data_IF_717021084483
#
_entry.id   IF_717021084483
#
_cell.length_a   1.000
_cell.length_b   1.000
_cell.length_c   1.000
_cell.angle_alpha   90.00
_cell.angle_beta   90.00
_cell.angle_gamma   90.00
#
_symmetry.space_group_name_H-M   'P 1'
#
loop_
_entity.id
_entity.type
_entity.pdbx_description
1 polymer ?
#
# COMPACT_ATOMS: atom_id res chain seq x y z
N UNK A 1 16.50 12.69 19.68
CA UNK A 1 15.34 11.39 18.62
C UNK A 1 16.38 11.13 17.74
N UNK A 2 16.40 9.77 17.53
CA UNK A 2 17.05 9.02 16.18
C UNK A 2 15.77 7.99 15.51
N UNK A 3 15.75 8.44 14.27
CA UNK A 3 15.43 7.58 13.18
C UNK A 3 15.92 6.71 12.12
N UNK A 4 15.89 5.54 12.78
CA UNK A 4 16.99 4.57 10.97
C UNK A 4 15.90 4.41 10.03
N UNK A 5 16.19 4.54 9.04
CA UNK A 5 15.32 3.71 7.82
C UNK A 5 16.07 2.80 7.51
N UNK A 6 15.22 1.04 7.89
CA UNK A 6 15.52 0.07 7.80
C UNK A 6 15.43 -0.21 6.63
N UNK A 7 14.48 0.04 5.58
CA UNK A 7 14.13 -0.78 3.87
C UNK A 7 12.76 -0.25 3.88
N UNK A 8 12.38 -0.08 2.56
CA UNK A 8 10.88 0.08 2.36
C UNK A 8 10.40 0.98 3.37
N UNK A 9 9.36 0.49 3.97
CA UNK A 9 8.41 1.06 5.13
C UNK A 9 8.75 0.92 6.30
N UNK A 10 10.26 0.02 6.28
CA UNK A 10 10.31 0.07 7.83
C UNK A 10 11.11 0.97 8.29
N UNK A 11 10.84 1.64 9.36
CA UNK A 11 11.50 2.07 10.60
C UNK A 11 11.90 1.92 11.60
N UNK A 12 12.97 2.83 12.49
CA UNK A 12 13.08 2.07 13.91
C UNK A 12 13.92 3.51 14.56
N UNK A 13 12.82 3.92 15.39
CA UNK A 13 12.93 5.44 16.68
C UNK A 13 13.31 4.89 17.72
N UNK A 14 14.65 5.76 18.39
CA UNK A 14 15.22 5.36 19.18
C UNK A 14 15.12 7.10 19.84
N UNK A 15 13.97 7.54 21.26
CA UNK A 15 13.40 8.38 21.34
C UNK A 15 13.91 8.48 23.11
N UNK A 16 13.84 9.41 23.56
CA UNK A 16 14.29 9.73 25.18
C UNK A 16 13.71 8.60 25.62
N UNK A 17 12.95 8.26 25.51
CA UNK A 17 11.97 6.88 26.53
C UNK A 17 12.03 5.50 25.66
N UNK A 18 11.17 5.39 25.21
CA UNK A 18 11.10 3.75 24.06
C UNK A 18 11.63 3.45 23.24
N UNK A 19 12.14 2.66 22.70
CA UNK A 19 12.20 2.40 21.36
C UNK A 19 10.71 1.61 20.51
N UNK A 20 10.70 2.37 19.41
CA UNK A 20 9.84 2.27 18.25
C UNK A 20 9.66 1.79 16.75
N UNK A 21 9.74 0.22 16.89
CA UNK A 21 9.91 -0.24 15.67
C UNK A 21 8.12 0.02 14.49
N UNK A 22 8.61 0.13 13.18
CA UNK A 22 7.47 0.41 12.53
C UNK A 22 7.53 -0.07 11.05
N UNK A 23 6.07 -0.89 11.05
CA UNK A 23 6.37 -2.12 9.31
C UNK A 23 7.33 -2.70 9.00
N UNK A 24 7.59 -3.50 10.33
CA UNK A 24 8.66 -4.45 9.63
C UNK A 24 9.06 -5.25 9.02
N UNK A 25 10.00 -4.98 7.86
CA UNK A 25 10.04 -6.02 6.80
C UNK A 25 11.98 -6.59 6.63
N UNK A 26 12.27 -7.28 7.17
CA UNK A 26 13.90 -7.76 7.38
C UNK A 26 14.14 -8.51 6.43
N UNK A 27 13.25 -9.48 6.06
CA UNK A 27 14.16 -10.44 4.99
C UNK A 27 13.34 -11.06 4.02
N UNK A 28 14.01 -11.44 3.00
CA UNK A 28 13.37 -12.41 1.80
C UNK A 28 12.26 -11.49 0.93
N UNK A 29 10.96 -12.08 0.47
CA UNK A 29 10.63 -11.35 -0.54
C UNK A 29 8.78 -10.81 -0.23
N UNK A 30 8.20 -10.40 -0.52
CA UNK A 30 6.58 -10.33 -0.75
C UNK A 30 6.27 -10.78 -2.04
N UNK A 31 4.75 -11.27 -1.55
CA UNK A 31 4.00 -11.33 -3.31
C UNK A 31 4.39 -12.14 -4.07
N UNK A 32 4.56 -13.56 -3.31
CA UNK A 32 4.78 -14.67 -4.09
C UNK A 32 6.54 -13.96 -5.15
N UNK A 33 7.23 -14.20 -4.10
CA UNK A 33 8.48 -13.55 -4.62
C UNK A 33 8.48 -12.67 -5.81
N UNK A 34 7.70 -11.27 -5.56
CA UNK A 34 7.35 -10.32 -6.56
C UNK A 34 8.36 -9.43 -6.10
N UNK A 35 8.02 -8.86 -4.98
CA UNK A 35 8.76 -7.83 -3.99
C UNK A 35 10.12 -8.31 -3.36
N UNK A 36 11.09 -7.48 -3.81
CA UNK A 36 12.54 -7.62 -2.96
C UNK A 36 13.26 -5.69 -2.59
N UNK A 37 13.71 -5.91 -1.24
CA UNK A 37 14.00 -4.67 -1.22
C UNK A 37 14.92 -4.21 -2.10
N UNK A 38 15.23 -2.89 -2.54
CA UNK A 38 16.10 -2.42 -3.45
C UNK A 38 16.47 -0.50 -2.87
N UNK A 39 17.33 -0.77 -2.51
CA UNK A 39 18.64 -1.09 -2.41
C UNK A 39 18.24 -2.29 -1.53
N UNK A 40 19.15 -3.20 -1.36
CA UNK A 40 18.88 -4.33 -0.45
C UNK A 40 19.47 -3.95 0.80
N UNK A 41 18.86 -4.53 1.95
CA UNK A 41 19.41 -4.14 3.31
C UNK A 41 20.82 -4.70 3.86
N UNK A 42 21.11 -4.13 4.66
CA UNK A 42 22.17 -4.38 5.43
C UNK A 42 21.99 -5.31 6.30
N UNK A 43 23.06 -5.21 7.15
CA UNK A 43 23.13 -6.71 8.33
C UNK A 43 22.12 -5.65 9.03
N UNK A 44 20.87 -6.87 9.34
CA UNK A 44 20.01 -6.86 10.89
C UNK A 44 20.68 -6.22 12.09
N UNK A 45 20.51 -5.43 12.76
CA UNK A 45 20.07 -5.17 14.63
C UNK A 45 19.89 -5.65 15.00
N UNK A 46 19.89 -6.66 16.45
CA UNK A 46 19.15 -7.33 17.23
C UNK A 46 18.86 -6.86 18.10
N UNK A 47 18.74 -5.65 17.96
CA UNK A 47 18.01 -4.49 18.59
C UNK A 47 16.84 -4.44 18.11
N UNK A 48 16.84 -4.09 16.64
CA UNK A 48 15.14 -3.89 15.77
C UNK A 48 14.27 -5.30 16.37
N UNK A 49 14.74 -6.05 16.70
CA UNK A 49 13.69 -7.65 17.03
C UNK A 49 13.38 -7.77 18.14
N UNK A 50 13.49 -6.60 19.09
CA UNK A 50 13.09 -6.34 20.52
C UNK A 50 12.48 -4.90 20.95
N UNK A 51 11.89 -4.70 20.24
CA UNK A 51 11.31 -2.90 20.55
C UNK A 51 10.66 -2.71 21.58
N UNK A 52 10.38 -1.97 21.86
CA UNK A 52 9.50 -1.32 23.29
C UNK A 52 8.27 -1.26 22.51
N UNK A 53 8.13 -0.81 21.67
CA UNK A 53 6.66 -0.64 20.80
C UNK A 53 6.95 -1.01 19.29
N UNK A 54 6.09 -2.12 19.16
CA UNK A 54 5.55 -2.24 17.59
C UNK A 54 4.97 -1.32 17.13
N UNK A 55 4.65 -0.66 16.13
CA UNK A 55 3.63 -0.21 15.17
C UNK A 55 3.65 -0.42 13.55
N UNK A 56 2.22 -1.24 13.38
CA UNK A 56 1.90 -1.64 12.15
C UNK A 56 0.84 -0.69 11.49
N UNK A 57 1.33 0.10 10.20
CA UNK A 57 -0.02 0.65 9.75
C UNK A 57 -1.19 0.02 8.86
N UNK A 58 -0.74 -0.91 8.34
CA UNK A 58 -1.46 -1.63 7.56
C UNK A 58 -1.34 -3.16 7.45
N UNK A 59 -2.04 -3.92 6.75
CA UNK A 59 -2.19 -5.24 6.89
C UNK A 59 -1.33 -5.72 5.78
N UNK A 60 -1.17 -5.09 4.36
CA UNK A 60 -0.28 -5.26 3.41
C UNK A 60 1.38 -6.48 3.51
N UNK A 61 1.50 -7.33 3.15
CA UNK A 61 2.80 -8.02 3.67
C UNK A 61 4.27 -7.54 3.69
N UNK A 62 4.29 -6.12 2.76
CA UNK A 62 5.32 -5.34 2.49
C UNK A 62 5.59 -4.40 3.91
N UNK A 63 4.75 -4.38 4.70
CA UNK A 63 4.25 -3.41 6.00
C UNK A 63 3.94 -4.68 7.09
N UNK A 64 2.97 -5.71 7.19
CA UNK A 64 2.84 -6.98 7.67
C UNK A 64 3.16 -7.79 7.40
N UNK A 65 4.96 -8.03 7.94
CA UNK A 65 5.48 -9.35 6.89
C UNK A 65 5.55 -10.09 8.27
N UNK A 66 4.63 -11.30 7.99
CA UNK A 66 4.81 -12.33 8.69
C UNK A 66 6.13 -12.63 8.92
N UNK A 67 6.94 -13.30 8.21
CA UNK A 67 8.44 -14.09 8.66
C UNK A 67 9.17 -13.13 9.51
N UNK A 68 8.75 -11.63 9.55
CA UNK A 68 9.97 -10.61 10.33
C UNK A 68 9.13 -10.88 11.93
N UNK A 69 7.67 -10.46 11.80
CA UNK A 69 7.03 -10.54 13.08
C UNK A 69 7.11 -12.18 13.29
N UNK A 70 6.76 -13.12 13.38
CA UNK A 70 7.31 -13.77 13.80
C UNK A 70 8.91 -14.26 14.53
N UNK A 71 9.94 -13.11 14.32
CA UNK A 71 11.24 -13.33 14.96
C UNK A 71 11.25 -12.30 15.83
N UNK A 72 9.79 -11.40 15.54
CA UNK A 72 10.03 -10.50 17.09
C UNK A 72 9.83 -10.89 18.54
N UNK A 73 9.96 -10.21 19.76
CA UNK A 73 9.78 -10.70 21.06
C UNK A 73 8.44 -10.76 21.13
N UNK A 74 7.87 -11.72 21.36
CA UNK A 74 6.52 -11.87 22.02
C UNK A 74 5.91 -10.61 23.02
N UNK A 75 6.72 -10.20 23.84
CA UNK A 75 6.87 -9.15 25.02
C UNK A 75 6.39 -7.88 24.52
N UNK A 76 6.83 -7.28 23.24
CA UNK A 76 6.88 -6.15 22.36
C UNK A 76 5.35 -5.98 22.29
N UNK A 77 5.34 -4.81 22.72
CA UNK A 77 3.60 -3.82 23.43
C UNK A 77 3.51 -3.83 21.66
N UNK A 78 2.29 -4.14 20.80
CA UNK A 78 1.75 -3.94 20.06
C UNK A 78 0.81 -2.73 20.05
N UNK A 79 0.69 -1.65 18.68
CA UNK A 79 0.07 -0.98 18.31
C UNK A 79 -0.65 -1.05 16.99
N UNK A 80 -1.57 -0.61 17.01
CA UNK A 80 -2.45 -0.99 15.86
C UNK A 80 -3.35 0.19 15.58
N UNK A 81 -3.60 0.60 14.46
CA UNK A 81 -4.92 1.68 14.20
C UNK A 81 -6.43 1.07 14.37
N UNK A 82 -6.90 1.56 14.77
CA UNK A 82 -8.59 1.51 14.92
C UNK A 82 -9.33 1.36 14.14
N UNK A 83 -9.10 0.62 13.24
CA UNK A 83 -10.09 0.70 11.68
C UNK A 83 -11.78 0.15 11.93
N UNK A 84 -12.21 -0.31 11.04
CA UNK A 84 -13.84 -0.76 11.15
C UNK A 84 -13.34 -2.66 11.58
N UNK A 85 -12.57 -3.10 11.08
CA UNK A 85 -12.57 -4.41 11.31
C UNK A 85 -11.22 -4.86 12.74
N UNK A 86 -11.37 -5.64 12.57
CA UNK A 86 -10.33 -6.02 13.77
C UNK A 86 -9.05 -7.01 13.52
N UNK A 87 -8.84 -7.21 11.81
CA UNK A 87 -8.23 -8.25 11.63
C UNK A 87 -6.66 -7.81 11.76
N UNK A 88 -6.08 -6.80 11.88
CA UNK A 88 -4.50 -7.51 12.83
C UNK A 88 -4.57 -7.71 14.32
N UNK A 89 -5.39 -7.19 14.82
CA UNK A 89 -5.47 -7.48 16.30
C UNK A 89 -5.55 -9.22 16.86
N UNK A 90 -6.53 -9.55 15.68
CA UNK A 90 -6.70 -11.08 15.45
C UNK A 90 -5.06 -11.85 14.87
N UNK A 91 -4.48 -11.50 13.74
CA UNK A 91 -3.57 -11.95 13.61
C UNK A 91 -2.30 -11.35 14.87
N UNK A 92 -2.11 -10.78 15.46
CA UNK A 92 -0.91 -10.54 15.92
C UNK A 92 -1.41 -11.57 17.98
N UNK A 93 -2.23 -11.24 18.02
CA UNK A 93 -3.13 -12.45 18.84
C UNK A 93 -2.52 -13.92 18.48
N UNK A 94 -2.72 -14.31 17.68
CA UNK A 94 -2.61 -15.68 16.56
C UNK A 94 -1.22 -15.96 16.53
N UNK A 95 -0.11 -15.03 16.37
CA UNK A 95 1.02 -14.94 16.11
C UNK A 95 1.90 -15.09 17.43
N UNK A 96 1.16 -14.78 19.12
CA UNK A 96 1.48 -14.75 20.23
C UNK A 96 1.50 -13.38 21.02
N UNK A 97 1.27 -12.27 20.58
CA UNK A 97 1.49 -11.14 21.14
C UNK A 97 0.41 -10.58 22.04
N UNK A 98 0.69 -10.78 23.44
CA UNK A 98 -0.56 -10.56 24.68
C UNK A 98 -1.19 -9.13 24.80
N UNK A 99 -0.20 -7.84 24.69
CA UNK A 99 -0.20 -6.80 24.85
C UNK A 99 -0.16 -5.94 23.05
N UNK A 100 -1.05 -5.98 22.70
CA UNK A 100 -1.86 -5.43 21.13
C UNK A 100 -3.11 -4.32 22.11
N UNK A 101 -2.73 -2.33 21.00
CA UNK A 101 -3.26 -1.85 21.67
C UNK A 101 -3.72 -1.14 20.35
N UNK A 102 -4.86 -0.84 20.42
CA UNK A 102 -5.68 -0.24 19.00
C UNK A 102 -5.53 1.50 19.42
N UNK A 103 -4.76 2.24 18.42
CA UNK A 103 -4.98 3.67 18.37
C UNK A 103 -6.05 4.22 17.72
N UNK A 104 -7.35 5.06 18.02
CA UNK A 104 -7.96 5.79 17.43
C UNK A 104 -6.97 6.95 16.96
N UNK A 105 -8.37 7.06 15.59
CA UNK A 105 -7.51 8.02 14.60
C UNK A 105 -7.71 9.57 15.28
N UNK A 106 -6.92 10.04 15.22
CA UNK A 106 -6.75 11.36 15.54
C UNK A 106 -6.01 11.67 17.48
N UNK A 107 -6.34 10.65 17.98
CA UNK A 107 -6.02 10.73 19.07
C UNK A 107 -4.25 10.47 19.76
N UNK A 108 -3.98 11.25 20.63
CA UNK A 108 -2.87 11.47 20.73
C UNK A 108 -2.33 10.22 22.15
N UNK A 109 -1.47 9.45 21.89
CA UNK A 109 -1.43 8.69 22.98
C UNK A 109 0.12 8.82 23.35
N UNK A 110 0.25 8.85 24.77
CA UNK A 110 1.91 9.22 25.49
C UNK A 110 2.33 7.68 25.59
N UNK A 111 3.50 7.73 25.43
CA UNK A 111 3.92 6.16 25.65
C UNK A 111 5.49 6.53 27.23
N UNK A 112 5.80 7.82 27.17
CA UNK A 112 6.82 8.03 28.06
C UNK A 112 6.30 9.53 28.50
N UNK A 113 7.03 10.40 29.20
CA UNK A 113 6.37 11.63 29.35
C UNK A 113 6.84 12.61 28.54
N UNK A 114 7.58 12.43 27.25
CA UNK A 114 8.26 13.41 26.41
C UNK A 114 7.65 12.72 25.20
N UNK A 115 7.27 11.70 25.09
CA UNK A 115 7.17 10.76 23.91
C UNK A 115 5.76 10.61 23.47
N UNK A 116 5.45 11.16 22.78
CA UNK A 116 3.76 10.95 22.27
C UNK A 116 3.57 10.43 20.81
N UNK A 117 2.65 9.70 20.65
CA UNK A 117 2.35 8.92 18.90
C UNK A 117 0.97 9.07 18.60
N UNK A 118 0.90 9.26 17.65
CA UNK A 118 -0.83 9.49 16.80
C UNK A 118 -0.84 8.69 15.73
N UNK A 119 -2.03 7.79 15.26
CA UNK A 119 -2.09 7.27 14.28
C UNK A 119 -3.54 8.28 13.85
N UNK A 120 -3.45 8.62 12.04
CA UNK A 120 -4.13 8.99 11.73
C UNK A 120 -4.72 8.23 10.68
N UNK A 121 -5.79 7.25 10.60
CA UNK A 121 -6.39 6.50 9.72
C UNK A 121 -6.59 7.51 7.99
N UNK A 122 -6.72 6.79 7.10
CA UNK A 122 -6.95 7.12 6.06
C UNK A 122 -7.55 5.96 5.22
N UNK A 123 -8.58 6.23 4.04
CA UNK A 123 -9.49 5.39 3.55
C UNK A 123 -9.88 3.92 4.47
N UNK A 124 -9.87 2.63 4.36
CA UNK A 124 -10.34 1.76 5.31
C UNK A 124 -9.18 1.12 6.18
N UNK A 125 -8.13 1.26 6.03
CA UNK A 125 -6.80 0.00 5.99
C UNK A 125 -5.50 1.04 5.72
N UNK A 126 -5.63 2.06 5.87
CA UNK A 126 -4.27 2.67 5.49
C UNK A 126 -3.56 4.04 6.75
N UNK A 127 -2.98 3.83 7.42
CA UNK A 127 -3.07 5.32 8.50
C UNK A 127 -1.20 5.93 8.23
N UNK A 128 -1.35 7.23 8.55
CA UNK A 128 -0.36 8.26 8.69
C UNK A 128 0.02 8.16 10.49
N UNK A 129 1.44 8.01 10.89
CA UNK A 129 2.09 7.52 12.00
C UNK A 129 2.82 9.16 12.28
N UNK A 130 2.45 9.53 13.56
CA UNK A 130 3.23 10.68 14.05
C UNK A 130 4.03 10.04 15.36
N UNK A 131 5.30 10.36 14.95
CA UNK A 131 6.21 10.08 16.93
C UNK A 131 6.66 11.22 16.93
N UNK A 132 5.97 11.82 18.09
CA UNK A 132 7.09 13.13 18.79
C UNK A 132 7.67 12.68 20.17
N UNK A 133 8.85 13.76 20.27
CA UNK A 133 9.48 13.35 21.46
C UNK A 133 10.36 14.48 21.96
N UNK A 134 9.84 15.44 22.91
CA UNK A 134 10.10 16.57 23.55
C UNK A 134 9.54 17.63 22.25
N UNK A 135 10.27 18.43 21.59
CA UNK A 135 9.86 19.87 20.69
C UNK A 135 10.36 18.54 19.23
N UNK A 136 10.43 17.70 19.03
CA UNK A 136 10.80 17.10 17.68
C UNK A 136 9.80 16.09 17.22
N UNK A 137 9.21 16.26 15.97
CA UNK A 137 8.21 15.77 15.43
C UNK A 137 8.75 14.41 14.24
N UNK A 138 8.37 13.76 13.86
CA UNK A 138 8.85 12.97 12.80
C UNK A 138 6.91 12.37 12.27
N UNK A 139 6.78 12.81 10.99
CA UNK A 139 5.58 12.34 10.32
C UNK A 139 5.67 11.34 9.40
N UNK A 140 5.14 9.88 9.63
CA UNK A 140 5.46 9.51 8.56
C UNK A 140 4.29 8.67 7.49
N UNK A 141 4.15 9.09 6.59
CA UNK A 141 3.21 9.33 5.74
C UNK A 141 2.68 7.54 5.20
N UNK A 142 3.99 6.61 5.13
CA UNK A 142 3.95 5.61 4.51
C UNK A 142 2.88 5.52 2.96
N UNK A 143 2.11 4.73 2.79
CA UNK A 143 1.47 5.17 1.88
C UNK A 143 -0.19 6.14 1.91
N UNK A 144 -0.12 6.63 2.79
CA UNK A 144 -1.24 7.48 3.46
C UNK A 144 -1.06 9.11 2.00
N UNK A 145 -2.36 8.95 1.95
CA UNK A 145 -2.44 10.69 0.73
C UNK A 145 -3.09 11.16 1.72
N UNK A 146 -3.15 11.86 3.14
CA UNK A 146 -4.05 12.95 3.61
C UNK A 146 -3.31 14.27 3.45
N UNK A 147 -4.53 15.19 2.88
CA UNK A 147 -4.34 16.34 2.24
C UNK A 147 -4.90 17.53 3.28
N UNK A 148 -4.79 18.85 3.36
CA UNK A 148 -5.54 19.67 3.62
C UNK A 148 -6.17 19.86 4.57
N UNK A 149 -7.30 20.11 5.27
CA UNK A 149 -7.81 20.77 6.59
C UNK A 149 -7.47 19.30 7.62
N UNK A 150 -7.84 18.07 7.15
CA UNK A 150 -6.96 16.89 7.65
C UNK A 150 -5.27 16.67 8.14
N UNK A 151 -4.91 16.86 7.58
CA UNK A 151 -3.22 17.16 7.76
C UNK A 151 -3.05 18.63 8.15
N UNK A 152 -3.18 19.58 8.26
CA UNK A 152 -2.92 20.98 9.25
C UNK A 152 -3.57 20.59 10.67
N UNK A 153 -4.45 19.31 10.74
CA UNK A 153 -4.99 19.05 12.29
C UNK A 153 -3.61 18.28 13.03
N UNK A 154 -3.01 17.44 11.87
CA UNK A 154 -2.29 16.84 12.76
C UNK A 154 -1.22 17.66 12.88
N UNK A 155 -0.47 18.89 11.96
CA UNK A 155 0.38 19.71 12.31
C UNK A 155 0.08 20.55 13.98
N UNK A 156 -1.20 21.25 13.83
CA UNK A 156 -1.56 21.44 15.14
C UNK A 156 -1.40 20.51 16.13
N UNK A 157 -1.92 19.06 16.21
CA UNK A 157 -1.76 18.92 17.17
C UNK A 157 -0.78 18.30 17.49
N UNK A 158 0.54 18.03 17.24
CA UNK A 158 1.26 17.18 16.98
C UNK A 158 2.86 18.30 17.17
N UNK A 159 3.07 19.18 16.60
CA UNK A 159 4.12 20.14 15.84
C UNK A 159 4.26 20.45 14.72
N UNK A 160 5.04 20.92 14.20
CA UNK A 160 5.75 21.26 13.16
C UNK A 160 6.96 19.95 12.73
N UNK A 161 6.86 19.53 11.41
CA UNK A 161 7.35 18.15 11.34
C UNK A 161 9.08 18.79 11.09
N UNK A 162 10.32 17.96 11.73
CA UNK A 162 11.65 18.14 11.15
C UNK A 162 11.70 17.21 10.01
N UNK A 163 11.17 15.79 10.49
CA UNK A 163 11.24 14.93 9.24
C UNK A 163 9.94 14.36 8.71
N UNK A 164 9.91 14.27 7.60
CA UNK A 164 8.89 13.63 6.66
C UNK A 164 9.09 12.73 5.61
N UNK A 165 8.83 11.29 5.69
CA UNK A 165 8.59 10.26 5.33
C UNK A 165 7.33 10.02 4.50
N UNK A 166 7.66 10.02 3.19
CA UNK A 166 6.56 9.56 2.38
C UNK A 166 6.57 8.35 0.60
N UNK A 167 5.86 7.86 0.61
CA UNK A 167 5.55 6.94 -0.60
C UNK A 167 6.65 7.96 -1.75
N UNK A 168 6.71 7.33 -2.28
CA UNK A 168 7.07 8.01 -3.73
C UNK A 168 6.76 7.43 -5.16
N UNK A 169 6.42 6.06 -5.05
CA UNK A 169 6.21 5.17 -6.11
C UNK A 169 5.15 4.50 -6.18
N UNK A 170 4.81 3.73 -7.36
CA UNK A 170 3.16 2.79 -7.35
C UNK A 170 3.54 1.72 -6.69
N UNK A 171 2.27 1.26 -5.79
CA UNK A 171 2.36 -0.22 -5.45
C UNK A 171 1.17 -0.80 -5.67
N UNK A 172 0.37 -0.56 -6.84
CA UNK A 172 -0.54 -1.27 -7.27
C UNK A 172 -0.23 -1.20 -8.94
N UNK A 173 -0.94 -2.57 -9.85
CA UNK A 173 -0.02 -3.27 -10.77
C UNK A 173 -0.57 -2.14 -11.93
N UNK A 174 -2.22 -1.03 -11.97
CA UNK A 174 -2.32 -0.62 -12.69
C UNK A 174 -1.18 0.93 -12.54
N UNK A 175 -0.99 1.61 -14.31
CA UNK A 175 -1.52 0.85 -15.40
C UNK A 175 0.11 0.22 -15.70
N UNK A 176 0.99 -0.15 -14.88
CA UNK A 176 2.31 -1.12 -15.54
C UNK A 176 1.80 -2.22 -15.68
N UNK A 177 1.00 -3.11 -15.49
CA UNK A 177 0.39 -4.34 -15.62
C UNK A 177 -0.78 -4.96 -16.65
N UNK A 178 -1.08 -3.29 -17.32
CA UNK A 178 -2.30 -3.46 -17.88
C UNK A 178 -1.72 -3.08 -19.29
N UNK A 179 -2.96 -3.46 -20.38
CA UNK A 179 -3.07 -3.05 -21.92
C UNK A 179 -4.32 -3.44 -22.00
N UNK A 180 -4.70 -1.98 -22.86
CA UNK A 180 -6.19 -1.32 -23.06
C UNK A 180 -6.44 -1.14 -24.62
N UNK A 181 -7.60 -1.62 -24.74
CA UNK A 181 -8.49 -1.52 -26.50
C UNK A 181 -8.05 0.17 -26.65
N UNK A 182 -8.23 1.01 -26.09
CA UNK A 182 -7.75 2.68 -25.87
C UNK A 182 -6.44 3.01 -24.88
N UNK A 183 -5.82 3.64 -25.62
CA UNK A 183 -4.58 4.04 -24.78
C UNK A 183 -5.10 5.20 -23.49
N UNK A 184 -6.09 6.03 -23.64
CA UNK A 184 -6.35 6.82 -22.84
C UNK A 184 -7.00 6.18 -21.17
N UNK A 185 -7.41 4.54 -21.30
CA UNK A 185 -7.75 4.21 -20.46
C UNK A 185 -6.21 3.70 -18.79
N UNK A 186 -5.36 3.95 -20.04
CA UNK A 186 -3.99 3.85 -18.97
C UNK A 186 -3.46 5.01 -18.78
N UNK A 187 -4.03 5.94 -18.75
CA UNK A 187 -3.44 7.56 -18.56
C UNK A 187 -4.19 8.26 -17.52
N UNK A 188 -4.89 7.18 -16.27
CA UNK A 188 -5.37 7.89 -15.48
C UNK A 188 -4.49 8.16 -14.16
N UNK A 189 -2.77 7.33 -13.70
CA UNK A 189 -2.09 7.62 -13.37
C UNK A 189 -0.99 7.53 -14.01
N UNK A 190 -0.06 8.43 -14.03
CA UNK A 190 1.49 8.60 -14.14
C UNK A 190 2.94 8.64 -13.26
N UNK A 191 3.90 8.73 -13.48
CA UNK A 191 4.99 8.86 -13.21
C UNK A 191 4.43 10.30 -12.52
N UNK A 192 4.36 11.03 -12.91
CA UNK A 192 3.92 12.43 -12.53
C UNK A 192 3.05 12.84 -11.73
N UNK A 193 1.88 11.46 -11.64
CA UNK A 193 1.26 11.48 -10.69
C UNK A 193 1.99 11.39 -8.47
N UNK A 194 2.90 10.81 -8.71
CA UNK A 194 4.15 10.37 -7.50
C UNK A 194 4.89 11.77 -7.36
N UNK A 195 5.05 12.23 -8.35
CA UNK A 195 5.90 13.47 -8.38
C UNK A 195 5.47 14.42 -7.54
N UNK A 196 4.09 14.90 -8.01
CA UNK A 196 3.56 15.96 -7.93
C UNK A 196 2.70 15.82 -6.43
N UNK A 197 1.84 14.25 -5.78
CA UNK A 197 1.75 14.00 -4.63
C UNK A 197 2.89 13.96 -3.79
N UNK A 198 4.37 13.97 -4.04
CA UNK A 198 5.28 14.22 -2.79
C UNK A 198 5.09 15.98 -2.64
N UNK A 199 5.58 16.63 -3.78
CA UNK A 199 5.37 18.07 -3.78
C UNK A 199 4.42 18.68 -3.13
N UNK A 200 3.21 18.79 -3.53
CA UNK A 200 2.23 19.05 -3.00
C UNK A 200 2.06 18.74 -1.08
N UNK A 201 2.63 17.11 -0.42
CA UNK A 201 2.73 17.15 0.60
C UNK A 201 3.52 18.32 1.38
N UNK A 202 5.06 17.97 0.77
CA UNK A 202 6.01 18.79 1.42
C UNK A 202 5.69 20.19 1.57
N UNK A 203 5.25 21.39 0.43
CA UNK A 203 4.97 22.47 0.46
C UNK A 203 3.57 22.77 1.72
N UNK A 204 3.07 21.86 1.74
CA UNK A 204 1.65 21.84 2.79
C UNK A 204 2.28 21.87 4.32
N UNK A 205 3.10 21.16 4.24
CA UNK A 205 3.77 20.67 5.55
C UNK A 205 4.89 21.25 5.90
N UNK A 206 5.74 21.76 5.19
CA UNK A 206 6.82 22.59 4.93
C UNK A 206 7.95 21.66 6.38
N UNK A 207 8.11 20.98 6.25
CA UNK A 207 9.41 20.14 7.00
C UNK A 207 10.57 20.66 6.80
N UNK A 208 11.62 20.56 7.98
CA UNK A 208 12.60 20.79 7.93
C UNK A 208 13.54 20.07 6.50
N UNK A 209 13.15 18.45 6.77
CA UNK A 209 13.35 17.45 6.07
C UNK A 209 12.09 16.84 5.49
N UNK A 210 12.26 16.13 4.33
CA UNK A 210 11.49 15.54 3.41
C UNK A 210 12.32 13.86 2.66
N UNK A 211 11.92 13.11 3.09
CA UNK A 211 12.81 12.25 2.43
C UNK A 211 11.59 11.11 1.70
N UNK A 212 11.90 10.85 0.00
CA UNK A 212 11.16 9.96 -0.18
C UNK A 212 11.31 8.57 0.43
N UNK A 213 10.35 7.73 0.75
CA UNK A 213 10.42 6.64 1.46
C UNK A 213 9.49 5.21 0.81
N UNK A 214 9.23 4.12 1.66
CA UNK A 214 8.20 3.42 1.52
C UNK A 214 7.52 2.99 -0.03
N UNK A 215 8.65 3.24 -0.87
CA UNK A 215 8.74 2.50 -2.71
C UNK A 215 9.80 1.87 -2.66
N UNK A 216 11.06 1.46 -2.02
CA UNK A 216 12.33 1.20 -1.80
C UNK A 216 12.19 -0.04 -2.30
N UNK A 217 11.88 -0.72 -3.47
CA UNK A 217 11.67 -2.31 -3.73
C UNK A 217 11.83 -2.29 -5.40
N UNK A 218 12.51 -3.48 -5.81
CA UNK A 218 12.95 -4.27 -6.58
C UNK A 218 11.94 -5.20 -7.46
N UNK A 219 11.43 -5.18 -8.48
CA UNK A 219 10.46 -6.67 -8.77
C UNK A 219 11.11 -7.32 -9.30
N UNK A 220 12.40 -8.92 -8.71
CA UNK A 220 12.82 -9.40 -9.30
C UNK A 220 12.41 -10.91 -9.90
N UNK A 221 11.27 -11.14 -9.36
CA UNK A 221 10.36 -12.36 -10.21
C UNK A 221 10.18 -11.95 -12.08
N UNK A 222 10.85 -12.72 -12.39
CA UNK A 222 10.45 -12.87 -13.87
C UNK A 222 9.12 -12.56 -14.68
N UNK A 223 7.98 -12.65 -13.99
CA UNK A 223 6.72 -12.00 -14.37
C UNK A 223 6.43 -10.30 -14.03
N UNK A 224 7.44 -10.26 -13.16
CA UNK A 224 7.14 -8.86 -12.63
C UNK A 224 8.43 -7.55 -12.97
N UNK A 225 9.41 -8.12 -13.51
CA UNK A 225 10.48 -7.65 -13.83
C UNK A 225 10.52 -6.36 -14.49
N UNK A 226 9.65 -6.29 -15.19
CA UNK A 226 9.24 -5.43 -16.43
C UNK A 226 8.69 -3.98 -15.58
N UNK A 227 8.39 -4.47 -14.19
CA UNK A 227 7.64 -3.02 -13.69
C UNK A 227 8.59 -2.43 -12.90
N UNK A 228 9.87 -2.68 -13.21
CA UNK A 228 11.23 -1.30 -12.53
C UNK A 228 11.24 -0.51 -13.75
N UNK A 229 10.86 -0.27 -15.10
CA UNK A 229 11.44 0.21 -15.49
C UNK A 229 10.44 1.86 -15.52
N UNK A 230 9.23 1.35 -14.45
CA UNK A 230 8.16 2.66 -14.18
C UNK A 230 8.42 2.90 -12.60
N UNK A 231 9.29 2.15 -11.97
CA UNK A 231 9.21 3.12 -10.59
C UNK A 231 10.25 4.26 -10.66
N UNK A 232 9.35 5.23 -9.92
CA UNK A 232 9.94 6.68 -9.31
C UNK A 232 11.41 6.12 -8.75
N UNK A 233 12.49 7.02 -8.92
CA UNK A 233 13.55 6.62 -7.80
C UNK A 233 13.68 8.00 -6.62
N UNK A 234 13.87 7.73 -6.06
CA UNK A 234 13.72 8.58 -4.57
C UNK A 234 14.59 10.11 -5.08
N UNK A 235 15.39 9.50 -5.65
CA UNK A 235 16.89 10.53 -6.66
C UNK A 235 15.96 11.53 -7.57
N UNK A 236 15.41 10.72 -8.42
CA UNK A 236 14.37 12.02 -9.23
C UNK A 236 13.22 12.15 -8.94
N UNK A 237 12.83 12.09 -7.38
CA UNK A 237 11.62 13.12 -6.67
C UNK A 237 12.05 13.92 -5.54
N UNK A 238 13.84 13.78 -5.21
CA UNK A 238 14.64 14.73 -5.03
C UNK A 238 14.57 16.15 -5.13
N UNK A 239 15.22 15.62 -6.46
CA UNK A 239 15.63 16.34 -7.76
C UNK A 239 14.59 17.13 -8.23
N UNK A 240 13.39 16.45 -8.92
CA UNK A 240 11.97 16.94 -9.18
C UNK A 240 11.46 18.13 -8.34
N UNK A 241 11.34 17.86 -6.72
CA UNK A 241 11.20 18.98 -5.52
C UNK A 241 12.12 19.95 -5.26
N UNK A 242 12.93 20.01 -5.74
CA UNK A 242 14.08 21.00 -5.58
C UNK A 242 14.04 21.88 -6.93
N UNK A 243 13.42 21.61 -8.23
CA UNK A 243 12.60 22.28 -9.43
C UNK A 243 11.75 22.95 -8.86
N UNK A 244 10.76 22.16 -8.47
CA UNK A 244 9.85 22.68 -8.04
C UNK A 244 9.62 23.61 -7.10
N UNK A 245 10.22 23.66 -6.06
CA UNK A 245 10.44 24.18 -4.65
C UNK A 245 12.07 24.85 -4.72
N UNK A 246 12.34 26.22 -5.79
CA UNK A 246 13.63 26.03 -5.17
C UNK A 246 13.90 27.19 -4.53
N UNK A 247 12.71 27.69 -3.67
CA UNK A 247 12.55 28.78 -2.36
C UNK A 247 12.17 28.09 -1.11
N UNK A 248 12.11 26.97 -0.96
CA UNK A 248 11.54 26.24 0.20
C UNK A 248 12.78 26.46 0.89
N UNK A 249 12.48 26.58 2.43
CA UNK A 249 13.15 26.33 3.47
C UNK A 249 13.42 24.62 3.90
N UNK A 250 12.49 23.55 3.01
CA UNK A 250 12.30 22.55 3.35
C UNK A 250 13.94 21.82 2.50
N UNK A 251 14.82 21.06 3.08
CA UNK A 251 15.33 20.46 2.54
C UNK A 251 15.12 18.79 2.11
N UNK A 252 14.60 18.23 1.04
CA UNK A 252 14.62 17.32 0.65
C UNK A 252 15.78 16.21 0.28
N UNK A 253 16.10 14.93 0.64
CA UNK A 253 17.42 14.31 0.90
C UNK A 253 16.23 12.73 0.74
N UNK A 254 17.62 11.68 0.20
CA UNK A 254 17.33 10.43 0.02
C UNK A 254 18.10 10.20 1.41
N UNK A 255 17.27 8.58 1.50
CA UNK A 255 17.50 7.67 2.86
C UNK A 255 17.78 6.51 2.32
N UNK A 256 19.05 5.51 2.17
CA UNK A 256 19.41 4.14 1.90
C UNK A 256 18.58 3.45 2.92
N UNK A 257 18.37 1.64 3.03
CA UNK A 257 18.52 1.30 4.54
C UNK A 257 19.82 1.20 4.78
N UNK A 258 19.56 1.41 5.98
CA UNK A 258 20.57 1.32 7.16
C UNK A 258 21.15 3.31 7.70
N UNK A 259 20.70 4.26 6.46
CA UNK A 259 20.89 5.21 7.03
C UNK A 259 19.69 6.26 8.41
N UNK A 260 20.64 7.12 8.99
CA UNK A 260 19.90 7.32 10.08
C UNK A 260 19.88 8.98 10.44
N UNK A 261 18.46 9.64 10.95
CA UNK A 261 18.90 11.06 10.93
C UNK A 261 18.70 11.48 12.85
N UNK A 262 19.56 11.66 13.39
CA UNK A 262 19.21 12.18 14.78
C UNK A 262 19.54 13.65 14.84
N UNK A 263 18.30 13.64 15.56
CA UNK A 263 17.69 15.11 16.28
C UNK A 263 18.81 16.19 16.68
N UNK A 264 20.28 15.62 17.29
CA UNK A 264 21.21 16.57 17.34
C UNK A 264 22.17 16.91 16.84
N UNK A 265 22.68 15.18 16.06
CA UNK A 265 23.72 15.28 15.32
C UNK A 265 23.61 15.27 13.91
N UNK A 266 21.94 15.65 13.04
CA UNK A 266 21.67 15.10 11.79
C UNK A 266 21.49 14.18 11.17
N UNK A 267 22.16 13.65 9.32
CA UNK A 267 22.25 12.83 8.80
C UNK A 267 23.34 11.91 8.91
N UNK A 268 23.59 10.78 9.54
CA UNK A 268 24.27 9.85 9.01
C UNK A 268 24.19 8.83 7.89
N UNK A 269 24.43 8.86 6.71
CA UNK A 269 24.54 8.21 5.40
C UNK A 269 25.07 7.78 4.77
N UNK A 270 25.28 6.18 3.93
CA UNK A 270 25.58 5.41 3.56
C UNK A 270 26.12 6.61 1.78
N UNK A 271 27.67 6.48 1.76
CA UNK A 271 28.38 6.99 0.40
C UNK A 271 28.19 6.19 -0.21
N UNK A 272 26.59 5.67 -1.29
CA UNK A 272 27.00 4.97 -2.00
C UNK A 272 25.65 5.55 -3.01
N UNK A 273 25.75 4.85 -4.38
CA UNK A 273 24.62 5.13 -5.33
C UNK A 273 24.29 3.96 -6.04
N UNK A 274 23.14 3.82 -5.19
CA UNK A 274 22.26 2.17 -5.68
C UNK A 274 21.81 2.91 -7.18
N UNK A 275 21.43 3.84 -7.76
CA UNK A 275 20.44 4.51 -8.48
C UNK A 275 21.08 5.01 -10.29
N UNK A 276 22.23 5.35 -10.29
CA UNK A 276 22.90 5.27 -11.35
C UNK A 276 22.87 4.52 -11.88
N UNK A 277 23.59 3.04 -11.58
CA UNK A 277 23.72 1.87 -12.46
C UNK A 277 22.98 0.75 -11.74
N UNK A 278 21.51 1.49 -11.48
CA UNK A 278 20.32 0.41 -11.44
C UNK A 278 19.98 -0.60 -11.52
N UNK A 279 20.03 -1.15 -13.03
CA UNK A 279 19.35 -2.43 -13.99
C UNK A 279 20.90 -3.36 -13.68
N UNK A 280 22.10 -2.87 -13.58
CA UNK A 280 23.35 -3.96 -13.13
C UNK A 280 22.46 -4.69 -11.42
N UNK A 281 22.51 -3.33 -10.59
CA UNK A 281 22.22 -3.77 -9.14
C UNK A 281 20.64 -4.14 -9.10
N UNK A 282 19.91 -4.74 -9.99
CA UNK A 282 18.77 -5.40 -10.17
C UNK A 282 18.97 -6.99 -10.67
N UNK A 283 19.91 -6.79 -11.50
CA UNK A 283 20.48 -7.81 -12.16
C UNK A 283 21.43 -9.27 -10.63
N UNK A 284 22.15 -8.20 -10.28
CA UNK A 284 22.71 -9.15 -8.99
C UNK A 284 21.67 -9.48 -8.00
N UNK A 285 20.27 -8.46 -7.55
CA UNK A 285 19.69 -9.06 -6.73
C UNK A 285 18.78 -10.15 -7.52
N UNK A 286 18.81 -9.95 -8.42
CA UNK A 286 18.04 -11.18 -8.90
C UNK A 286 19.13 -12.49 -9.35
N UNK A 287 20.15 -12.56 -9.33
CA UNK A 287 20.77 -13.24 -9.24
C UNK A 287 20.91 -13.81 -7.88
N UNK A 288 20.73 -13.40 -6.67
CA UNK A 288 20.56 -13.51 -5.56
C UNK A 288 19.01 -14.16 -5.06
N UNK A 289 18.44 -13.39 -5.64
CA UNK A 289 16.59 -14.02 -5.58
C UNK A 289 16.97 -15.34 -6.06
N UNK A 290 17.32 -15.78 -7.03
CA UNK A 290 16.88 -16.62 -8.45
C UNK A 290 16.71 -18.03 -7.75
N UNK A 291 17.27 -18.90 -6.46
CA UNK A 291 16.87 -19.84 -5.84
C UNK A 291 15.85 -19.99 -5.32
N UNK A 292 15.47 -18.32 -4.42
CA UNK A 292 14.04 -18.82 -3.96
C UNK A 292 12.59 -18.64 -4.94
N UNK A 293 13.22 -17.89 -5.93
CA UNK A 293 12.25 -17.51 -6.58
C UNK A 293 11.87 -19.06 -7.78
N UNK A 294 12.82 -19.84 -8.34
CA UNK A 294 13.04 -21.38 -8.65
C UNK A 294 11.76 -22.11 -7.91
N UNK A 295 12.12 -21.77 -6.78
CA UNK A 295 11.82 -23.20 -6.19
C UNK A 295 10.53 -22.63 -5.51
N UNK A 296 9.77 -21.12 -5.65
CA UNK A 296 8.11 -21.09 -5.66
C UNK A 296 7.68 -21.17 -6.73
N UNK A 297 8.32 -21.37 -7.88
CA UNK A 297 7.79 -21.34 -9.70
C UNK A 297 7.36 -23.15 -9.40
N UNK A 298 8.18 -24.04 -9.16
CA UNK A 298 8.15 -25.40 -8.89
C UNK A 298 6.51 -25.73 -7.89
N UNK A 299 7.23 -25.02 -6.62
CA UNK A 299 5.48 -24.93 -5.96
C UNK A 299 4.46 -24.80 -6.40
N UNK A 300 4.82 -23.94 -7.52
CA UNK A 300 3.08 -22.98 -7.79
C UNK A 300 3.04 -23.93 -9.01
N UNK A 301 3.67 -24.40 -9.60
CA UNK A 301 3.40 -25.35 -10.71
C UNK A 301 2.87 -27.01 -10.10
N UNK A 302 2.85 -26.78 -9.54
CA UNK A 302 2.43 -28.21 -7.99
C UNK A 302 0.91 -27.91 -8.12
N UNK A 303 0.40 -26.82 -8.45
CA UNK A 303 -0.76 -26.19 -7.89
C UNK A 303 -1.77 -26.38 -8.78
N UNK A 304 -2.99 -27.41 -8.91
CA UNK A 304 -4.28 -27.33 -10.35
C UNK A 304 -5.41 -26.02 -9.70
N UNK A 305 -5.64 -25.25 -10.38
CA UNK A 305 -6.49 -24.34 -10.31
C UNK A 305 -7.65 -25.18 -10.83
N UNK A 306 -8.97 -25.23 -10.21
CA UNK A 306 -10.07 -26.18 -10.63
C UNK A 306 -11.19 -24.90 -10.51
N UNK A 307 -12.01 -25.53 -12.10
CA UNK A 307 -13.33 -24.38 -12.20
C UNK A 307 -13.73 -24.26 -11.19
N UNK A 308 -14.29 -25.65 -10.33
CA UNK A 308 -15.42 -25.38 -9.09
C UNK A 308 -14.57 -24.68 -7.83
N UNK A 309 -13.19 -24.77 -7.48
CA UNK A 309 -12.69 -23.38 -6.81
C UNK A 309 -13.03 -22.22 -6.72
N UNK A 310 -12.82 -22.16 -8.05
CA UNK A 310 -12.43 -21.19 -8.68
C UNK A 310 -14.11 -20.13 -9.09
N UNK A 311 -14.62 -21.14 -9.45
CA UNK A 311 -16.66 -20.91 -9.30
C UNK A 311 -16.89 -20.37 -7.53
N UNK A 312 -16.33 -21.12 -7.24
CA UNK A 312 -17.05 -21.37 -5.53
C UNK A 312 -16.97 -19.83 -5.12
N UNK A 313 -15.75 -19.59 -5.30
CA UNK A 313 -15.18 -18.55 -4.47
C UNK A 313 -15.60 -16.85 -4.94
N UNK A 314 -15.71 -17.11 -6.56
CA UNK A 314 -16.36 -15.73 -7.27
C UNK A 314 -17.87 -15.86 -6.61
N UNK A 315 -18.65 -16.71 -6.88
CA UNK A 315 -19.95 -16.66 -6.63
C UNK A 315 -20.14 -16.30 -4.96
N UNK A 316 -19.43 -16.61 -4.12
CA UNK A 316 -19.25 -16.42 -2.29
C UNK A 316 -19.27 -14.47 -2.40
N UNK A 317 -18.51 -14.42 -3.33
CA UNK A 317 -17.74 -13.13 -3.80
C UNK A 317 -19.15 -12.12 -3.60
N UNK A 318 -19.62 -12.45 -5.25
CA UNK A 318 -20.91 -11.89 -6.06
C UNK A 318 -21.87 -12.09 -4.96
N UNK A 319 -22.30 -13.01 -4.47
CA UNK A 319 -23.21 -12.92 -3.22
C UNK A 319 -23.43 -12.13 -1.93
N UNK A 320 -21.93 -11.65 -1.79
CA UNK A 320 -21.43 -10.43 -0.64
C UNK A 320 -21.86 -8.77 -1.30
N UNK A 321 -21.62 -8.67 -2.48
CA UNK A 321 -21.87 -7.95 -2.79
C UNK A 321 -23.02 -7.18 -3.19
N UNK A 322 -23.47 -5.80 -2.29
CA UNK A 322 -25.03 -5.53 -2.77
C UNK A 322 -25.51 -5.38 -4.00
N UNK A 323 -27.28 -5.60 -4.53
CA UNK A 323 -27.08 -5.94 -5.74
C UNK A 323 -27.06 -4.18 -6.45
N UNK A 324 -27.12 -2.92 -5.94
CA UNK A 324 -26.85 -1.46 -6.21
C UNK A 324 -25.82 -1.35 -6.63
N UNK A 325 -24.35 -2.01 -5.81
CA UNK A 325 -23.14 -1.70 -6.31
C UNK A 325 -22.66 -2.79 -7.18
N UNK A 326 -23.20 -4.25 -7.34
CA UNK A 326 -23.15 -4.86 -8.42
C UNK A 326 -23.66 -4.21 -9.97
N UNK A 327 -25.06 -3.39 -9.58
CA UNK A 327 -25.56 -2.77 -11.26
C UNK A 327 -24.96 -1.71 -11.57
N UNK A 328 -24.08 -0.60 -10.44
CA UNK A 328 -23.53 0.44 -11.27
C UNK A 328 -22.40 0.65 -10.85
N UNK A 329 -21.45 -0.54 -10.16
CA UNK A 329 -20.17 -0.24 -9.78
C UNK A 329 -19.43 -1.39 -11.08
N UNK A 330 -19.93 -2.61 -10.67
CA UNK A 330 -19.09 -3.70 -11.48
C UNK A 330 -20.43 -4.15 -12.39
N UNK A 331 -19.79 -2.91 -13.88
CA UNK A 331 -21.04 -3.32 -14.73
C UNK A 331 -21.35 -4.11 -15.56
N UNK A 332 -20.04 -4.53 -15.89
CA UNK A 332 -19.94 -6.10 -16.72
C UNK A 332 -18.99 -6.98 -15.95
N UNK A 333 -19.17 -8.04 -16.50
CA UNK A 333 -18.74 -9.16 -16.44
C UNK A 333 -16.83 -9.36 -16.77
N UNK A 334 -16.34 -9.82 -15.45
CA UNK A 334 -14.84 -10.02 -16.08
C UNK A 334 -14.25 -11.39 -16.41
N UNK A 335 -12.93 -11.57 -16.93
CA UNK A 335 -12.96 -13.03 -17.57
C UNK A 335 -11.31 -13.22 -16.84
N UNK A 336 -10.85 -14.20 -16.47
CA UNK A 336 -9.51 -14.85 -16.05
C UNK A 336 -9.45 -15.99 -17.21
N UNK A 337 -7.91 -15.93 -17.88
CA UNK A 337 -7.53 -16.64 -18.85
C UNK A 337 -6.40 -17.71 -17.83
N UNK A 338 -7.37 -18.89 -18.21
CA UNK A 338 -6.62 -19.89 -17.62
C UNK A 338 -5.85 -21.07 -18.53
N UNK A 339 -4.49 -21.26 -18.61
CA UNK A 339 -4.02 -21.66 -20.08
C UNK A 339 -4.23 -23.22 -19.61
N UNK A 340 -3.75 -23.87 -20.63
CA UNK A 340 -4.19 -25.29 -21.06
C UNK A 340 -5.31 -26.35 -20.74
N UNK A 341 -6.50 -25.41 -20.00
CA UNK A 341 -8.05 -25.75 -20.14
C UNK A 341 -8.52 -25.18 -21.43
N UNK A 342 -9.48 -26.68 -21.77
CA UNK A 342 -10.11 -26.41 -22.95
C UNK A 342 -11.18 -25.32 -23.19
N UNK A 343 -11.99 -24.74 -22.62
CA UNK A 343 -12.40 -23.67 -21.93
C UNK A 343 -11.58 -22.27 -21.07
N UNK A 344 -10.72 -21.93 -21.67
CA UNK A 344 -9.55 -21.19 -20.93
C UNK A 344 -10.21 -20.03 -20.44
N UNK A 345 -11.48 -19.45 -20.90
CA UNK A 345 -12.03 -17.92 -20.53
C UNK A 345 -12.81 -18.55 -19.55
N UNK A 346 -12.21 -18.05 -17.83
CA UNK A 346 -13.39 -18.49 -16.99
C UNK A 346 -14.05 -16.66 -16.46
N UNK A 347 -15.12 -16.90 -17.16
CA UNK A 347 -15.77 -15.54 -16.55
C UNK A 347 -16.99 -15.41 -15.18
N UNK A 348 -16.44 -14.38 -14.49
CA UNK A 348 -17.57 -14.14 -13.47
C UNK A 348 -18.70 -13.31 -13.72
N UNK A 349 -19.68 -12.63 -13.66
CA UNK A 349 -21.10 -11.55 -13.63
C UNK A 349 -21.19 -11.65 -12.06
N UNK A 350 -20.92 -10.31 -11.82
CA UNK A 350 -21.02 -10.23 -9.86
C UNK A 350 -22.29 -9.57 -10.36
N UNK A 351 -23.14 -8.88 -11.63
CA UNK A 351 -24.39 -8.52 -11.27
C UNK A 351 -25.39 -10.15 -11.47
N UNK A 352 -24.77 -10.59 -12.07
CA UNK A 352 -25.82 -12.16 -12.69
C UNK A 352 -25.70 -13.25 -11.43
N UNK A 353 -24.78 -12.81 -10.45
CA UNK A 353 -24.28 -13.99 -9.96
C UNK A 353 -24.08 -15.46 -10.53
N UNK A 354 -23.01 -15.04 -11.55
CA UNK A 354 -22.83 -16.49 -12.26
C UNK A 354 -21.23 -16.57 -12.36
N UNK A 355 -21.25 -17.68 -12.34
CA UNK A 355 -20.01 -18.04 -13.30
C UNK A 355 -19.41 -18.87 -13.91
N UNK A 356 -18.76 -18.75 -15.79
CA UNK A 356 -19.25 -19.80 -15.91
C UNK A 356 -17.70 -20.35 -17.08
N UNK A 357 -17.27 -20.71 -17.81
CA UNK A 357 -16.00 -20.98 -18.78
C UNK A 357 -16.88 -20.78 -20.49
N UNK A 358 -15.49 -20.62 -21.21
CA UNK A 358 -15.67 -20.36 -22.73
C UNK A 358 -14.76 -20.63 -23.18
N UNK A 359 -15.05 -21.25 -24.55
CA UNK A 359 -13.77 -21.70 -25.34
C UNK A 359 -13.56 -20.43 -26.17
N UNK A 360 -14.09 -19.51 -26.17
CA UNK A 360 -13.77 -18.12 -27.12
C UNK A 360 -13.51 -16.88 -26.08
N UNK A 361 -12.73 -16.11 -26.89
CA UNK A 361 -12.72 -14.56 -25.78
C UNK A 361 -14.05 -14.11 -25.37
N UNK A 362 -14.72 -14.36 -24.54
CA UNK A 362 -15.72 -12.79 -24.41
C UNK A 362 -15.08 -11.63 -24.52
N UNK A 363 -16.67 -10.74 -25.55
CA UNK A 363 -16.16 -9.44 -25.95
C UNK A 363 -17.21 -9.00 -24.99
N UNK A 364 -18.28 -9.26 -24.63
CA UNK A 364 -19.16 -8.04 -23.67
C UNK A 364 -18.02 -8.19 -22.10
N UNK A 365 -17.04 -8.04 -21.88
CA UNK A 365 -16.38 -8.37 -20.56
C UNK A 365 -15.45 -6.77 -20.61
N UNK A 366 -15.21 -6.25 -18.89
CA UNK A 366 -14.61 -5.36 -18.90
C UNK A 366 -13.33 -5.45 -19.03
N UNK A 367 -12.79 -6.73 -18.89
CA UNK A 367 -11.17 -7.31 -18.69
C UNK A 367 -11.29 -8.27 -19.02
N UNK A 368 -9.56 -9.00 -19.44
CA UNK A 368 -9.32 -10.43 -19.85
C UNK A 368 -8.29 -10.33 -18.87
N UNK A 369 -8.47 -10.87 -17.25
CA UNK A 369 -6.57 -10.91 -16.43
C UNK A 369 -5.91 -11.94 -16.45
N UNK A 370 -4.80 -12.34 -16.88
CA UNK A 370 -3.91 -13.42 -17.16
C UNK A 370 -3.35 -13.23 -15.16
N UNK A 371 -3.23 -14.57 -14.89
CA UNK A 371 -3.03 -15.03 -13.95
C UNK A 371 -1.94 -16.46 -13.68
N UNK A 372 -0.67 -16.57 -12.62
CA UNK A 372 -0.47 -17.72 -13.15
C UNK A 372 -1.53 -18.61 -12.07
N UNK A 373 -1.47 -19.75 -12.25
CA UNK A 373 -2.83 -20.90 -11.27
C UNK A 373 -2.41 -21.25 -10.21
N UNK A 374 -0.61 -21.30 -10.01
CA UNK A 374 -0.40 -21.17 -8.59
C UNK A 374 -0.72 -20.36 -7.27
N UNK A 375 -0.59 -18.79 -8.24
CA UNK A 375 -0.75 -17.54 -7.81
C UNK A 375 -2.35 -17.64 -7.15
N UNK A 376 -2.88 -17.87 -8.16
CA UNK A 376 -4.65 -17.92 -8.12
C UNK A 376 -5.05 -18.99 -7.22
N UNK A 377 -4.47 -20.15 -6.33
CA UNK A 377 -5.12 -21.37 -5.96
C UNK A 377 -4.76 -20.60 -4.69
N UNK A 378 -3.61 -20.34 -4.19
CA UNK A 378 -3.09 -20.32 -2.82
C UNK A 378 -3.58 -18.45 -2.86
N UNK A 379 -3.83 -17.40 -3.45
CA UNK A 379 -5.17 -16.58 -3.36
C UNK A 379 -6.44 -17.22 -2.92
N UNK A 380 -6.77 -17.85 -3.67
CA UNK A 380 -8.50 -18.20 -3.07
C UNK A 380 -8.26 -19.32 -1.65
N UNK A 381 -7.76 -19.65 -1.36
CA UNK A 381 -7.14 -20.79 -0.65
C UNK A 381 -7.07 -19.99 0.63
N UNK A 382 -6.35 -18.64 0.71
CA UNK A 382 -5.75 -18.00 2.02
C UNK A 382 -6.99 -16.78 2.15
N UNK A 383 -7.64 -16.27 1.02
CA UNK A 383 -8.56 -15.56 1.02
C UNK A 383 -7.89 -14.15 0.43
N UNK A 384 -7.18 -13.67 -0.68
CA UNK A 384 -6.17 -12.79 -0.34
C UNK A 384 -5.99 -12.34 -2.12
N UNK A 385 -6.87 -12.83 -3.10
CA UNK A 385 -6.83 -12.48 -4.17
C UNK A 385 -6.89 -11.05 -4.75
N UNK A 386 -6.86 -9.89 -3.88
CA UNK A 386 -6.98 -8.81 -3.87
C UNK A 386 -5.34 -8.56 -4.38
N UNK A 387 -4.58 -9.22 -3.34
CA UNK A 387 -3.10 -9.09 -3.73
C UNK A 387 -2.26 -9.62 -4.81
N UNK A 388 -3.01 -10.16 -5.83
CA UNK A 388 -2.46 -10.26 -6.83
C UNK A 388 -2.80 -8.87 -7.71
N UNK A 389 -3.23 -8.23 -7.72
CA UNK A 389 -3.17 -7.18 -8.15
C UNK A 389 -1.62 -6.12 -7.70
N UNK A 390 -1.77 -6.07 -6.31
CA UNK A 390 -0.57 -5.60 -6.09
C UNK A 390 1.13 -5.95 -6.47
N UNK A 391 0.78 -7.19 -6.11
CA UNK A 391 2.12 -8.49 -6.44
C UNK A 391 2.43 -8.04 -8.17
N UNK A 392 1.93 -7.47 -8.59
CA UNK A 392 2.45 -7.43 -9.93
C UNK A 392 2.51 -9.03 -11.24
N UNK A 393 2.42 -9.64 -10.47
CA UNK A 393 2.29 -10.81 -11.22
C UNK A 393 1.04 -10.94 -11.48
N UNK A 394 0.64 -10.77 -12.64
CA UNK A 394 -0.96 -10.21 -13.53
C UNK A 394 -0.73 -9.55 -14.16
N UNK A 395 -1.48 -10.11 -15.42
CA UNK A 395 -1.72 -9.24 -16.80
C UNK A 395 -2.61 -9.28 -17.47
N UNK A 396 -3.72 -7.44 -17.46
CA UNK A 396 -4.45 -7.52 -17.68
C UNK A 396 -4.96 -6.69 -18.94
N UNK A 397 -5.41 -7.05 -19.91
CA UNK A 397 -6.17 -6.71 -21.17
C UNK A 397 -8.04 -6.00 -21.26
N UNK A 398 -7.41 -4.69 -20.67
CA UNK A 398 -9.02 -3.56 -20.68
C UNK A 398 -9.66 -3.99 -22.04
N UNK A 399 -11.01 -3.97 -21.52
CA UNK A 399 -11.66 -3.70 -23.06
C UNK A 399 -12.13 -2.57 -23.14
N UNK A 400 -12.64 -2.07 -23.70
CA UNK A 400 -13.59 -0.76 -24.47
C UNK A 400 -14.71 -0.57 -22.98
N UNK A 401 -14.49 0.59 -22.21
CA UNK A 401 -15.39 1.39 -21.41
C UNK A 401 -15.30 -0.07 -20.07
N UNK A 402 -14.38 -0.67 -20.10
CA UNK A 402 -13.96 -1.63 -19.14
C UNK A 402 -13.20 -1.32 -17.61
N UNK A 403 -12.23 -0.09 -17.73
CA UNK A 403 -11.65 0.11 -16.57
C UNK A 403 -12.24 0.80 -15.42
N UNK A 404 -13.33 1.31 -15.54
CA UNK A 404 -14.06 1.34 -14.29
C UNK A 404 -14.44 0.41 -13.52
N UNK A 405 -14.61 -0.93 -14.34
CA UNK A 405 -15.60 -2.33 -14.20
C UNK A 405 -14.13 -2.33 -13.51
N UNK A 406 -13.21 -3.30 -13.81
CA UNK A 406 -12.29 -3.58 -13.48
C UNK A 406 -11.18 -2.76 -12.05
N UNK A 407 -10.97 -1.81 -12.41
CA UNK A 407 -10.95 -0.88 -10.52
C UNK A 407 -11.16 -1.24 -9.65
N UNK A 408 -12.79 -0.91 -9.92
CA UNK A 408 -13.90 -1.28 -9.11
C UNK A 408 -13.92 -2.58 -8.62
N UNK A 409 -13.39 -3.97 -9.42
CA UNK A 409 -13.61 -5.27 -8.81
C UNK A 409 -12.85 -5.29 -8.09
N UNK A 410 -11.56 -4.77 -8.24
CA UNK A 410 -10.63 -4.89 -7.52
C UNK A 410 -10.64 -4.40 -5.83
N UNK A 411 -10.94 -3.05 -6.03
CA UNK A 411 -11.37 -2.43 -4.77
C UNK A 411 -12.21 -3.11 -3.84
N UNK A 412 -13.42 -3.68 -4.91
CA UNK A 412 -14.30 -3.98 -3.84
C UNK A 412 -14.22 -6.23 -3.40
N UNK A 413 -13.66 -6.55 -4.30
CA UNK A 413 -13.11 -7.78 -3.31
C UNK A 413 -12.03 -7.80 -2.10
N UNK A 414 -10.92 -6.33 -2.11
CA UNK A 414 -10.28 -6.15 -0.99
C UNK A 414 -11.32 -5.96 -0.12
N UNK A 415 -12.28 -4.86 -0.43
CA UNK A 415 -13.13 -5.05 0.71
C UNK A 415 -13.84 -6.09 1.07
N UNK A 416 -14.42 -7.37 0.33
CA UNK A 416 -14.83 -8.36 0.77
C UNK A 416 -14.01 -9.29 1.72
N UNK A 417 -12.95 -9.13 1.36
CA UNK A 417 -11.93 -10.39 2.29
C UNK A 417 -11.29 -10.12 3.28
N UNK A 418 -11.01 -8.02 3.33
CA UNK A 418 -10.87 -7.95 4.55
C UNK A 418 -12.15 -7.55 5.61
N UNK A 419 -13.19 -8.24 5.21
CA UNK A 419 -14.43 -8.48 5.44
C UNK A 419 -15.54 -6.83 6.06
N UNK A 420 -15.16 -6.29 5.43
CA UNK A 420 -16.33 -4.99 5.26
C UNK A 420 -17.48 -5.61 4.46
N UNK A 421 -18.01 -6.73 3.37
CA UNK A 421 -19.04 -7.30 2.86
C UNK A 421 -19.07 -8.85 3.84
N UNK A 422 -20.46 -9.15 3.66
CA UNK A 422 -21.96 -8.44 3.38
C UNK A 422 -22.06 -7.15 4.27
N UNK A 423 -22.67 -6.30 3.90
CA UNK A 423 -22.96 -4.61 4.50
C UNK A 423 -23.72 -4.88 5.59
N UNK A 424 -24.19 -6.23 6.24
CA UNK A 424 -24.70 -6.61 7.73
C UNK A 424 -23.33 -6.54 8.79
N UNK A 425 -22.27 -6.69 8.21
CA UNK A 425 -20.69 -6.21 8.57
C UNK A 425 -20.51 -4.98 9.44
N UNK A 426 -21.50 -3.75 8.02
CA UNK A 426 -20.98 -2.45 8.91
C UNK A 426 -21.90 -2.07 9.67
N UNK A 427 -22.81 -2.75 10.25
CA UNK A 427 -23.66 -2.93 11.22
C UNK A 427 -23.16 -2.98 12.35
N UNK A 428 -21.89 -3.46 12.77
CA UNK A 428 -21.18 -3.56 14.15
C UNK A 428 -20.55 -1.91 14.85
N UNK A 429 -20.92 -2.49 16.10
CA UNK A 429 -21.08 -1.21 17.18
C UNK A 429 -19.62 -0.73 17.00
N UNK A 430 -18.67 -1.46 16.56
CA UNK A 430 -17.04 -0.87 15.92
C UNK A 430 -16.78 -0.17 14.58
N UNK A 431 -17.65 -0.27 13.80
CA UNK A 431 -17.83 0.31 12.33
C UNK A 431 -18.56 1.72 12.57
N UNK A 432 -19.62 1.33 13.17
CA UNK A 432 -20.47 3.10 13.57
C UNK A 432 -19.35 3.64 14.73
N UNK A 433 -19.13 3.34 15.49
CA UNK A 433 -17.41 4.19 16.58
C UNK A 433 -16.86 4.64 15.48
N UNK A 434 -16.23 4.29 14.06
CA UNK A 434 -14.92 4.59 13.72
C UNK A 434 -15.55 5.38 12.47
N UNK A 435 -16.60 5.02 12.13
CA UNK A 435 -17.67 6.65 11.24
C UNK A 435 -17.92 7.33 11.58
N UNK A 436 -18.43 7.56 12.94
CA UNK A 436 -18.72 8.33 13.72
C UNK A 436 -17.28 9.50 14.27
N UNK A 437 -16.32 8.78 14.53
CA UNK A 437 -15.01 9.81 15.01
C UNK A 437 -14.69 10.09 13.76
N UNK A 438 -14.19 9.45 12.46
CA UNK A 438 -14.39 10.03 11.24
C UNK A 438 -15.46 10.57 10.20
N UNK A 439 -16.09 11.41 11.04
CA UNK A 439 -17.45 11.94 9.83
C UNK A 439 -17.17 12.88 9.53
N UNK A 440 -15.92 14.01 10.01
CA UNK A 440 -15.49 15.01 9.23
C UNK A 440 -14.83 15.14 7.87
N UNK A 441 -14.05 13.79 7.82
CA UNK A 441 -13.60 13.10 6.43
C UNK A 441 -14.63 13.02 5.54
N UNK A 442 -15.74 11.68 6.77
CA UNK A 442 -16.71 11.18 5.13
C UNK A 442 -17.29 12.30 4.64
N UNK A 443 -17.81 13.16 5.69
CA UNK A 443 -18.80 14.50 4.88
C UNK A 443 -17.93 15.58 4.17
N UNK A 444 -16.67 15.42 4.41
CA UNK A 444 -15.74 15.98 3.31
C UNK A 444 -15.39 15.41 2.06
N UNK A 445 -14.86 13.97 2.27
CA UNK A 445 -15.37 13.28 0.84
C UNK A 445 -16.75 12.97 0.07
N UNK A 446 -18.04 13.05 1.41
CA UNK A 446 -19.26 13.24 0.25
C UNK A 446 -19.65 14.67 0.49
N UNK A 447 -19.05 15.69 0.34
CA UNK A 447 -19.09 17.03 -0.08
C UNK A 447 -18.22 17.06 -1.77
N UNK A 448 -16.89 16.20 -1.75
CA UNK A 448 -16.64 16.40 -2.87
C UNK A 448 -17.07 15.53 -3.87
N UNK A 449 -17.99 14.65 -3.76
CA UNK A 449 -18.36 14.04 -4.21
C UNK A 449 -19.66 14.47 -4.82
N UNK A 450 -20.63 15.08 -3.91
CA UNK A 450 -21.78 15.85 -4.70
C UNK A 450 -21.35 17.29 -5.12
N UNK A 451 -20.15 17.83 -5.14
CA UNK A 451 -19.49 18.88 -5.91
C UNK A 451 -18.83 18.87 -7.13
N UNK A 452 -18.51 17.34 -7.46
CA UNK A 452 -17.50 17.86 -8.83
C UNK A 452 -18.59 16.95 -10.07
N UNK A 453 -18.19 17.08 -11.10
CA UNK A 453 -18.46 16.61 -12.37
C UNK A 453 -17.40 15.69 -12.68
N UNK A 454 -17.67 14.09 -12.59
CA UNK A 454 -16.31 13.28 -13.17
C UNK A 454 -17.35 11.33 -12.43
N UNK A 455 -16.46 10.78 -12.78
CA UNK A 455 -16.35 9.08 -11.93
C UNK A 455 -15.66 9.08 -10.59
N UNK A 456 -16.28 8.11 -10.13
CA UNK A 456 -15.52 7.98 -8.31
C UNK A 456 -14.37 7.93 -9.04
N UNK A 457 -13.56 7.04 -10.14
CA UNK A 457 -12.73 6.77 -9.84
C UNK A 457 -11.60 7.99 -10.96
N UNK A 458 -12.02 8.54 -10.97
CA UNK A 458 -11.60 10.06 -11.28
C UNK A 458 -11.16 11.00 -10.50
N UNK A 459 -11.93 10.69 -9.54
CA UNK A 459 -11.81 11.46 -8.35
C UNK A 459 -10.70 10.92 -7.03
N UNK A 460 -10.35 9.30 -7.31
CA UNK A 460 -9.59 8.73 -6.46
C UNK A 460 -8.08 8.78 -7.16
N UNK A 461 -8.46 9.20 -8.53
CA UNK A 461 -6.86 9.64 -9.38
C UNK A 461 -6.72 10.80 -8.83
N UNK A 462 -7.92 12.21 -8.41
CA UNK A 462 -7.58 13.74 -8.09
C UNK A 462 -7.24 13.87 -6.58
N UNK A 463 -7.57 12.61 -6.16
CA UNK A 463 -6.73 12.37 -4.77
C UNK A 463 -5.54 12.34 -4.33
N UNK A 464 -5.05 11.78 -5.69
CA UNK A 464 -3.17 11.79 -6.07
C UNK A 464 -2.55 12.82 -6.52
N UNK A 465 -3.23 14.45 -7.39
CA UNK A 465 -2.94 15.05 -7.82
C UNK A 465 -3.65 16.43 -6.69
N UNK A 466 -2.83 17.30 -6.72
CA UNK A 466 -2.77 18.66 -6.20
C UNK A 466 -3.89 19.76 -6.75
N UNK A 467 -4.70 20.07 -6.28
CA UNK A 467 -5.83 20.98 -6.67
C UNK A 467 -4.71 22.36 -7.44
N UNK A 468 -4.96 22.51 -8.64
CA UNK A 468 -3.99 23.82 -8.81
C UNK A 468 -4.50 25.16 -8.21
N UNK A 469 -3.36 25.76 -7.82
CA UNK A 469 -3.80 26.99 -7.20
C UNK A 469 -4.63 27.84 -8.10
N UNK A 470 -5.95 28.51 -6.88
CA UNK A 470 -7.05 29.32 -7.57
C UNK A 470 -6.13 30.35 -8.21
N UNK A 471 -6.60 30.57 -9.42
CA UNK A 471 -6.17 31.83 -9.88
C UNK A 471 -6.47 32.92 -9.07
N UNK A 472 -5.10 34.07 -9.06
CA UNK A 472 -5.33 34.69 -7.85
C UNK A 472 -5.68 36.03 -8.94
N UNK A 473 -7.18 36.27 -8.80
CA UNK A 473 -7.47 37.92 -9.17
C UNK A 473 -6.83 38.88 -9.12
#
# INVERSE_FOLDING_TARGET
>A
MRCTVIGHSSVFFETSGPTILVDPWFSGSCYWRSWWHYPPMGDIDPAWLRPDYLYVTHDHFDHFHYPTIRKLDPATKVLVPRFGVDFMVGEFRRLGFKDVTELKHGRVTTLAPDVRVASYQYGFDDTLFVVADGDHTVIDFNDCKIRGRPLQKVVKQMGEPDLVLKSHSFAQGYPNCYEADDPKDLELVSRQTYFTDFIGTVDELKPRFAVPFASMVGFLHPESRHCNEHIVTPVEVVEAYRAASPTSGTEAITMAPGDTWDSTSGFERADFDWYTDREKYLDECADLAAPAITRSLHEESERTLTFESFSDFFLRFSRAVPRLAARFVIRKPLAFFVDGDAEPYWVMDVRRRKVWRSATAPVDVASIIKVAPGVMVDGIDNLIVHYVHISMRFHTELKRDGTGTDLAFWSVLLFWELGYLPVRRLMRPRMVAVAWRRRAELWSSARSILGGRGSVIDRMSEQMAPKDPAPTS
#
